data_IF_953087285009
#
_entry.id   IF_953087285009
#
_cell.length_a   1.000
_cell.length_b   1.000
_cell.length_c   1.000
_cell.angle_alpha   90.00
_cell.angle_beta   90.00
_cell.angle_gamma   90.00
#
_symmetry.space_group_name_H-M   'P 1'
#
loop_
_entity.id
_entity.type
_entity.pdbx_description
1 polymer ?
#
# COMPACT_ATOMS: atom_id res chain seq x y z
N UNK A 1 -68.01 10.48 -31.57
CA UNK A 1 -67.15 8.99 -31.36
C UNK A 1 -65.91 8.28 -31.11
N UNK A 2 -65.18 9.03 -32.25
CA UNK A 2 -63.69 8.43 -31.76
C UNK A 2 -63.06 8.67 -30.68
N UNK A 3 -63.34 10.16 -29.94
CA UNK A 3 -62.83 11.00 -28.91
C UNK A 3 -63.56 10.01 -27.57
N UNK A 4 -64.59 9.45 -27.66
CA UNK A 4 -65.71 8.48 -26.46
C UNK A 4 -64.24 7.06 -26.10
N UNK A 5 -64.14 6.46 -27.74
CA UNK A 5 -63.42 5.03 -27.61
C UNK A 5 -62.21 5.01 -27.31
N UNK A 6 -61.49 5.96 -27.30
CA UNK A 6 -60.27 6.58 -26.69
C UNK A 6 -60.07 6.61 -24.91
N UNK A 7 -60.92 7.02 -24.45
CA UNK A 7 -61.49 7.83 -22.99
C UNK A 7 -61.75 6.42 -22.46
N UNK A 8 -62.69 5.33 -23.33
CA UNK A 8 -63.01 4.14 -22.74
C UNK A 8 -62.24 3.19 -22.57
N UNK A 9 -60.74 3.30 -23.42
CA UNK A 9 -59.62 2.55 -23.64
C UNK A 9 -58.51 3.02 -22.48
N UNK A 10 -59.04 3.96 -22.26
CA UNK A 10 -57.49 4.84 -21.51
C UNK A 10 -58.25 4.11 -20.06
N UNK A 11 -59.56 4.37 -19.36
CA UNK A 11 -60.22 3.61 -18.38
C UNK A 11 -59.90 2.60 -18.25
N UNK A 12 -59.86 1.57 -18.94
CA UNK A 12 -59.89 0.01 -19.29
C UNK A 12 -57.90 -0.26 -18.60
N UNK A 13 -57.50 0.64 -19.43
CA UNK A 13 -55.91 0.64 -19.19
C UNK A 13 -55.48 1.18 -17.88
N UNK A 14 -56.08 1.77 -16.91
CA UNK A 14 -55.84 2.23 -15.35
C UNK A 14 -56.60 1.35 -14.71
N UNK A 15 -58.14 0.71 -14.69
CA UNK A 15 -58.49 -0.57 -14.14
C UNK A 15 -57.36 -1.85 -14.14
N UNK A 16 -57.14 -2.38 -15.61
CA UNK A 16 -56.45 -3.19 -15.45
C UNK A 16 -55.05 -3.19 -14.83
N UNK A 17 -54.46 -1.90 -14.20
CA UNK A 17 -52.94 -1.60 -13.59
C UNK A 17 -53.76 -1.67 -11.90
N UNK A 18 -55.02 -1.24 -11.68
CA UNK A 18 -55.06 -1.40 -10.46
C UNK A 18 -55.19 -2.83 -10.00
N UNK A 19 -55.43 -3.52 -10.71
CA UNK A 19 -56.00 -4.86 -10.00
C UNK A 19 -54.48 -5.56 -9.88
N UNK A 20 -53.27 -5.01 -10.38
CA UNK A 20 -52.02 -5.81 -10.31
C UNK A 20 -51.75 -5.36 -9.30
N UNK A 21 -51.86 -3.87 -8.71
CA UNK A 21 -51.21 -3.37 -8.06
C UNK A 21 -51.57 -3.98 -6.79
N UNK A 22 -52.85 -4.66 -6.33
CA UNK A 22 -53.61 -5.14 -4.98
C UNK A 22 -52.45 -6.42 -4.70
N UNK A 23 -51.77 -7.11 -5.38
CA UNK A 23 -50.98 -8.09 -4.99
C UNK A 23 -49.82 -7.43 -4.22
N UNK A 24 -49.32 -6.67 -4.60
CA UNK A 24 -48.22 -6.19 -3.77
C UNK A 24 -48.23 -5.71 -2.90
N UNK A 25 -49.57 -5.01 -2.71
CA UNK A 25 -49.61 -4.67 -0.77
C UNK A 25 -50.33 -5.94 -0.23
N UNK A 26 -49.72 -7.18 -0.57
CA UNK A 26 -50.03 -8.49 0.68
C UNK A 26 -48.88 -8.17 1.27
N UNK A 27 -49.33 -8.10 2.77
CA UNK A 27 -48.64 -8.94 3.92
C UNK A 27 -48.45 -10.52 4.20
N UNK A 28 -47.41 -10.69 4.96
CA UNK A 28 -47.52 -11.52 5.83
C UNK A 28 -48.37 -11.52 7.09
N UNK A 29 -48.60 -12.29 7.91
CA UNK A 29 -48.63 -12.18 9.43
C UNK A 29 -48.22 -11.67 10.35
N UNK A 30 -46.86 -11.54 10.08
CA UNK A 30 -46.10 -10.76 10.60
C UNK A 30 -46.20 -9.04 10.24
N UNK A 31 -46.37 -8.19 8.75
CA UNK A 31 -46.53 -7.52 8.23
C UNK A 31 -45.17 -7.79 7.00
N UNK A 32 -44.78 -8.21 6.99
CA UNK A 32 -43.62 -8.64 6.11
C UNK A 32 -44.13 -8.36 4.82
N UNK A 33 -43.79 -7.35 4.05
CA UNK A 33 -44.13 -7.07 2.15
C UNK A 33 -44.31 -8.58 1.38
N UNK A 34 -44.86 -8.75 0.71
CA UNK A 34 -44.54 -9.92 -0.26
C UNK A 34 -43.52 -9.70 -1.18
N UNK A 35 -42.13 -10.95 -1.06
CA UNK A 35 -40.74 -10.95 -2.14
C UNK A 35 -39.66 -10.04 -0.69
N UNK A 36 -40.41 -10.05 0.74
CA UNK A 36 -39.48 -8.77 1.70
C UNK A 36 -39.46 -10.28 2.73
N UNK A 37 -38.13 -10.05 2.93
CA UNK A 37 -37.69 -11.04 4.46
C UNK A 37 -38.40 -10.53 5.35
N UNK A 38 -38.62 -11.77 6.28
CA UNK A 38 -38.91 -11.41 7.67
C UNK A 38 -37.95 -10.88 8.78
N UNK A 39 -38.34 -9.57 9.50
CA UNK A 39 -37.54 -9.15 10.45
C UNK A 39 -37.64 -9.47 12.10
N UNK A 40 -38.90 -10.44 11.98
CA UNK A 40 -39.09 -11.51 13.01
C UNK A 40 -38.61 -12.70 12.60
N UNK A 41 -38.63 -13.62 11.98
CA UNK A 41 -38.06 -14.79 11.47
C UNK A 41 -37.16 -14.86 10.49
N UNK A 42 -36.05 -14.36 10.98
CA UNK A 42 -35.26 -14.89 9.77
C UNK A 42 -34.87 -16.01 9.14
N UNK A 43 -34.46 -16.21 8.12
CA UNK A 43 -34.76 -17.21 7.45
C UNK A 43 -35.97 -17.28 6.65
N UNK A 44 -36.87 -16.09 6.78
CA UNK A 44 -38.42 -16.50 5.85
C UNK A 44 -38.38 -15.24 5.03
N UNK A 45 -39.30 -15.58 4.07
CA UNK A 45 -39.73 -14.94 2.98
C UNK A 45 -41.09 -14.59 3.12
N UNK A 46 -42.05 -13.71 3.10
CA UNK A 46 -43.01 -13.77 2.62
C UNK A 46 -43.59 -13.74 0.77
N UNK A 47 -43.89 -15.61 1.16
CA UNK A 47 -44.33 -15.96 -0.07
C UNK A 47 -46.03 -16.03 -0.45
N UNK A 48 -46.07 -16.21 -1.82
CA UNK A 48 -47.07 -16.72 -2.10
C UNK A 48 -47.55 -18.00 -2.21
N UNK A 49 -49.14 -18.20 -1.27
CA UNK A 49 -49.50 -19.50 -0.43
C UNK A 49 -50.97 -19.58 -0.55
N UNK A 50 -51.39 -20.46 -1.79
CA UNK A 50 -53.53 -20.90 -2.04
C UNK A 50 -53.75 -20.61 -0.69
N UNK A 51 -53.18 -21.86 0.11
CA UNK A 51 -53.61 -22.08 1.48
C UNK A 51 -53.68 -21.11 2.75
N UNK A 52 -53.13 -19.70 2.19
CA UNK A 52 -53.10 -18.98 3.56
C UNK A 52 -54.60 -18.28 3.04
N UNK A 53 -55.05 -17.39 4.47
CA UNK A 53 -56.85 -16.42 4.17
C UNK A 53 -55.81 -15.12 3.28
N UNK A 54 -55.05 -14.91 3.32
CA UNK A 54 -54.65 -13.41 2.71
C UNK A 54 -53.43 -14.24 1.40
N UNK A 55 -53.59 -15.53 0.57
CA UNK A 55 -53.12 -15.68 -0.27
C UNK A 55 -50.99 -15.56 -0.44
N UNK A 56 -50.80 -14.94 0.60
CA UNK A 56 -49.51 -14.90 0.97
C UNK A 56 -49.00 -15.83 2.85
N UNK A 57 -48.08 -16.22 2.67
CA UNK A 57 -47.81 -16.88 3.97
C UNK A 57 -45.83 -16.68 4.22
N UNK A 58 -45.62 -16.82 5.31
CA UNK A 58 -44.01 -16.82 5.75
C UNK A 58 -43.62 -18.49 5.16
N UNK A 59 -42.85 -18.16 4.51
CA UNK A 59 -42.45 -19.41 3.57
C UNK A 59 -40.12 -19.47 4.48
N UNK A 60 -39.98 -20.83 4.38
CA UNK A 60 -38.77 -21.00 4.72
C UNK A 60 -38.12 -20.72 3.27
N UNK A 61 -37.50 -19.43 3.44
CA UNK A 61 -36.37 -19.36 1.84
C UNK A 61 -35.27 -19.88 1.91
N UNK A 62 -34.54 -20.59 2.81
CA UNK A 62 -33.28 -21.15 2.64
C UNK A 62 -32.99 -22.22 1.77
N UNK A 63 -34.10 -22.93 1.49
CA UNK A 63 -34.28 -24.28 0.94
C UNK A 63 -34.24 -23.51 -0.57
N UNK A 64 -35.10 -22.86 -0.72
CA UNK A 64 -35.70 -22.65 -2.58
C UNK A 64 -34.84 -21.26 -3.01
N UNK A 65 -33.73 -20.26 -1.97
CA UNK A 65 -33.04 -19.37 -2.77
C UNK A 65 -34.23 -18.75 -3.45
N UNK A 66 -35.57 -18.57 -3.58
CA UNK A 66 -36.65 -17.30 -4.01
C UNK A 66 -36.54 -16.61 -4.74
N UNK A 67 -36.14 -15.55 -3.15
CA UNK A 67 -35.72 -14.24 -3.18
C UNK A 67 -34.42 -13.59 -3.12
N UNK A 68 -34.19 -13.56 -4.37
CA UNK A 68 -32.83 -13.20 -4.76
C UNK A 68 -32.42 -11.89 -4.84
N UNK A 69 -31.25 -10.66 -4.25
CA UNK A 69 -30.46 -9.52 -4.57
C UNK A 69 -30.37 -9.78 -5.69
N UNK A 70 -31.52 -8.71 -6.64
CA UNK A 70 -31.17 -8.43 -7.98
C UNK A 70 -30.00 -8.05 -8.72
N UNK A 71 -29.11 -7.46 -7.54
CA UNK A 71 -27.30 -7.08 -7.97
C UNK A 71 -26.80 -8.23 -7.87
N UNK A 72 -26.62 -9.32 -6.59
CA UNK A 72 -25.44 -10.02 -5.87
C UNK A 72 -26.18 -11.44 -6.85
N UNK A 73 -27.45 -11.71 -7.11
CA UNK A 73 -27.90 -12.75 -7.10
C UNK A 73 -28.23 -13.96 -5.98
N UNK A 74 -27.30 -13.32 -5.08
CA UNK A 74 -28.03 -14.36 -3.43
C UNK A 74 -29.18 -14.24 -3.16
N UNK A 75 -29.50 -15.53 -2.01
CA UNK A 75 -30.73 -15.21 -1.35
C UNK A 75 -30.41 -14.24 -0.50
N UNK A 76 -32.03 -13.50 -0.41
CA UNK A 76 -32.13 -12.01 0.13
C UNK A 76 -31.83 -12.24 1.84
N UNK A 77 -32.95 -13.66 1.79
CA UNK A 77 -33.54 -14.39 2.67
C UNK A 77 -32.55 -15.34 3.71
N UNK A 78 -31.28 -15.59 3.15
CA UNK A 78 -30.25 -16.40 3.76
C UNK A 78 -29.75 -15.59 5.04
N UNK A 79 -30.04 -16.90 6.39
CA UNK A 79 -29.56 -16.61 7.34
C UNK A 79 -28.39 -15.78 8.10
N UNK A 80 -26.76 -15.40 7.21
CA UNK A 80 -26.07 -14.73 7.02
C UNK A 80 -26.75 -13.55 6.61
N UNK A 81 -27.22 -12.71 6.13
CA UNK A 81 -27.31 -11.56 6.15
C UNK A 81 -28.71 -11.02 7.44
N UNK A 82 -28.89 -11.78 8.54
CA UNK A 82 -28.99 -11.25 9.46
C UNK A 82 -27.92 -11.25 10.59
N UNK A 83 -27.88 -10.56 10.79
CA UNK A 83 -26.75 -10.24 12.10
C UNK A 83 -26.83 -11.31 13.38
N UNK A 84 -26.16 -12.17 13.91
CA UNK A 84 -26.25 -13.05 14.95
C UNK A 84 -27.16 -13.91 14.42
N UNK A 85 -27.13 -14.43 13.16
CA UNK A 85 -27.83 -15.79 13.13
C UNK A 85 -27.18 -16.87 12.33
N UNK A 86 -27.55 -17.47 11.80
CA UNK A 86 -26.89 -19.13 11.27
C UNK A 86 -27.55 -20.11 11.03
N UNK A 87 -27.28 -20.61 9.78
CA UNK A 87 -28.61 -21.80 8.89
C UNK A 87 -28.12 -22.84 10.06
N UNK A 88 -28.97 -23.05 10.83
CA UNK A 88 -28.68 -24.82 11.46
C UNK A 88 -29.36 -25.62 11.17
N UNK A 89 -29.68 -27.03 10.92
CA UNK A 89 -30.84 -27.79 10.32
C UNK A 89 -31.81 -27.03 9.75
N UNK A 90 -31.36 -26.58 8.74
CA UNK A 90 -32.67 -25.44 8.11
C UNK A 90 -32.90 -24.72 8.63
N UNK A 91 -32.94 -24.56 9.56
CA UNK A 91 -33.48 -23.25 10.57
C UNK A 91 -32.39 -22.08 10.87
N UNK A 92 -32.68 -20.90 10.67
CA UNK A 92 -31.99 -19.69 11.32
C UNK A 92 -32.21 -19.48 12.48
N UNK A 93 -30.95 -19.94 13.41
CA UNK A 93 -30.91 -20.14 15.02
C UNK A 93 -29.78 -18.66 14.87
N UNK A 94 -30.04 -18.34 16.43
CA UNK A 94 -29.22 -16.86 16.91
C UNK A 94 -28.30 -17.82 17.20
N UNK A 95 -27.44 -17.56 17.10
CA UNK A 95 -25.79 -18.03 17.43
C UNK A 95 -24.59 -17.31 17.97
N UNK A 96 -24.14 -17.12 18.73
CA UNK A 96 -23.28 -16.35 19.35
C UNK A 96 -22.11 -16.47 20.05
N UNK A 97 -20.50 -16.19 20.11
CA UNK A 97 -19.66 -17.35 20.51
C UNK A 97 -19.31 -16.24 21.85
N UNK A 98 -19.06 -16.96 22.86
CA UNK A 98 -17.93 -16.24 23.96
C UNK A 98 -16.80 -16.52 24.08
N UNK A 99 -15.34 -14.95 24.03
CA UNK A 99 -14.57 -15.21 23.91
C UNK A 99 -14.17 -14.33 24.83
N UNK A 100 -12.84 -14.39 26.02
CA UNK A 100 -12.45 -13.57 26.84
C UNK A 100 -13.67 -13.08 27.40
N UNK A 101 -14.62 -13.63 28.20
CA UNK A 101 -15.50 -12.91 28.55
C UNK A 101 -16.27 -11.62 28.18
N UNK A 102 -15.82 -11.32 26.48
CA UNK A 102 -16.83 -10.94 25.55
C UNK A 102 -17.60 -11.77 24.82
N UNK A 103 -19.25 -11.25 24.50
CA UNK A 103 -20.32 -11.97 23.70
C UNK A 103 -19.87 -11.07 22.29
N UNK A 104 -19.66 -11.94 21.11
CA UNK A 104 -19.86 -12.02 19.91
C UNK A 104 -20.86 -12.65 18.98
N UNK A 105 -21.14 -11.89 18.03
CA UNK A 105 -22.26 -12.46 17.38
C UNK A 105 -21.87 -13.47 16.19
N UNK A 106 -22.67 -13.94 15.39
CA UNK A 106 -22.51 -14.97 14.33
C UNK A 106 -21.42 -14.19 13.21
N UNK A 107 -20.69 -14.07 12.92
CA UNK A 107 -20.18 -13.33 11.55
C UNK A 107 -19.63 -12.04 12.19
N UNK A 108 -19.41 -12.45 13.27
CA UNK A 108 -18.66 -10.80 14.12
C UNK A 108 -17.07 -10.95 13.83
N UNK A 109 -16.26 -10.01 13.83
CA UNK A 109 -14.79 -10.16 13.96
C UNK A 109 -14.10 -10.19 15.60
N UNK A 110 -13.33 -10.62 15.61
CA UNK A 110 -12.68 -10.19 16.80
C UNK A 110 -11.52 -9.39 16.63
N UNK A 111 -12.07 -8.12 16.97
CA UNK A 111 -11.38 -7.30 16.28
C UNK A 111 -9.72 -6.95 17.40
N UNK A 112 -10.01 -7.11 18.10
CA UNK A 112 -8.43 -7.39 19.27
C UNK A 112 -7.53 -8.68 18.88
N UNK A 113 -8.13 -9.71 18.05
CA UNK A 113 -7.20 -10.83 17.84
C UNK A 113 -7.66 -11.22 16.44
N UNK A 114 -7.31 -10.54 15.20
CA UNK A 114 -7.66 -10.60 13.94
C UNK A 114 -6.34 -11.86 13.73
N UNK A 115 -6.68 -13.22 12.89
CA UNK A 115 -7.96 -13.17 12.15
C UNK A 115 -9.22 -13.73 12.65
N UNK A 116 -9.81 -13.90 13.87
CA UNK A 116 -10.72 -14.47 14.52
C UNK A 116 -12.13 -13.73 13.95
N UNK A 117 -13.48 -14.72 13.63
CA UNK A 117 -14.18 -14.77 13.55
C UNK A 117 -15.09 -15.15 13.98
N UNK A 118 -16.63 -15.11 14.90
CA UNK A 118 -17.55 -16.00 15.28
C UNK A 118 -18.43 -16.62 14.35
N UNK A 119 -18.12 -17.52 14.13
CA UNK A 119 -18.96 -18.81 12.87
C UNK A 119 -19.40 -19.43 13.55
N UNK A 120 -21.14 -20.03 13.35
CA UNK A 120 -21.96 -21.11 14.10
C UNK A 120 -21.77 -20.86 15.80
N UNK A 121 -21.15 -20.07 16.40
CA UNK A 121 -21.00 -20.00 17.80
C UNK A 121 -19.82 -20.89 17.83
N UNK A 122 -18.91 -20.86 17.18
CA UNK A 122 -17.19 -21.48 17.43
C UNK A 122 -16.67 -19.95 16.75
N UNK A 123 -15.31 -20.18 17.53
CA UNK A 123 -14.32 -18.92 17.31
C UNK A 123 -13.51 -19.49 16.22
N UNK A 124 -13.17 -19.14 15.02
CA UNK A 124 -12.59 -19.60 13.50
C UNK A 124 -11.56 -18.51 13.55
N UNK A 125 -10.40 -18.86 12.62
CA UNK A 125 -9.90 -17.87 11.84
C UNK A 125 -9.84 -17.72 10.81
N UNK A 126 -10.41 -17.29 10.37
CA UNK A 126 -11.01 -16.20 8.77
C UNK A 126 -10.47 -15.17 8.48
N UNK A 127 -8.80 -15.10 7.88
CA UNK A 127 -8.02 -13.65 7.21
C UNK A 127 -8.64 -12.75 6.62
N UNK A 128 -9.50 -14.02 5.70
CA UNK A 128 -9.96 -13.39 4.22
C UNK A 128 -11.32 -12.04 4.73
N UNK A 129 -12.01 -12.59 5.63
CA UNK A 129 -13.10 -11.58 6.21
C UNK A 129 -12.87 -10.53 7.44
N UNK A 130 -12.12 -10.83 8.37
CA UNK A 130 -11.65 -9.94 9.54
C UNK A 130 -9.83 -9.40 9.87
N UNK A 131 -9.43 -9.77 8.06
CA UNK A 131 -8.25 -9.51 8.25
C UNK A 131 -7.03 -9.78 8.58
N UNK A 132 -5.72 -9.59 8.90
CA UNK A 132 -4.59 -9.92 9.46
C UNK A 132 -3.88 -8.75 10.94
N UNK A 133 -3.85 -9.37 11.72
CA UNK A 133 -3.08 -8.35 12.70
C UNK A 133 -1.70 -7.44 12.41
N UNK A 134 -1.68 -6.23 12.88
CA UNK A 134 -0.29 -5.74 12.61
C UNK A 134 0.50 -6.08 12.05
N UNK A 135 1.19 -5.68 11.17
CA UNK A 135 2.39 -6.20 10.84
C UNK A 135 2.53 -7.83 9.72
N UNK A 136 1.73 -8.37 9.44
CA UNK A 136 1.04 -9.39 9.41
C UNK A 136 -0.58 -9.05 7.95
N UNK A 137 0.04 -9.87 6.70
CA UNK A 137 -0.84 -9.68 5.81
C UNK A 137 -1.42 -11.38 4.84
N UNK A 138 -2.64 -11.16 4.33
CA UNK A 138 -3.25 -12.02 4.16
C UNK A 138 -2.49 -12.99 3.03
N UNK A 139 -2.15 -14.59 3.46
CA UNK A 139 -1.29 -15.24 2.45
C UNK A 139 -1.85 -15.15 1.34
N UNK A 140 -1.17 -15.67 -0.10
CA UNK A 140 -1.55 -16.52 -1.27
C UNK A 140 -2.27 -17.20 -1.24
N UNK A 141 -2.78 -18.12 -0.35
CA UNK A 141 -3.68 -19.25 0.06
C UNK A 141 -5.23 -18.71 0.83
N UNK A 142 -5.04 -17.71 1.43
CA UNK A 142 -6.74 -16.92 1.96
C UNK A 142 -6.76 -17.46 3.28
N UNK A 143 -5.97 -18.54 3.18
CA UNK A 143 -6.27 -19.24 5.07
C UNK A 143 -5.49 -18.68 6.17
N UNK A 144 -4.31 -18.30 5.58
CA UNK A 144 -3.29 -17.68 6.71
C UNK A 144 -2.99 -16.32 6.74
N UNK A 145 -2.77 -15.57 8.10
CA UNK A 145 -2.24 -14.64 8.31
C UNK A 145 -0.37 -14.88 8.29
N UNK A 146 0.19 -14.23 7.25
CA UNK A 146 1.64 -14.11 6.90
C UNK A 146 2.33 -12.90 7.10
N UNK A 147 3.86 -13.29 7.15
CA UNK A 147 4.70 -11.75 7.90
C UNK A 147 4.39 -10.97 6.67
N UNK A 148 4.40 -9.71 6.83
CA UNK A 148 4.69 -8.58 5.81
C UNK A 148 5.82 -8.67 5.71
N UNK A 149 6.65 -8.57 4.07
CA UNK A 149 7.57 -8.39 3.63
C UNK A 149 8.31 -6.73 3.59
N UNK A 150 8.50 -6.29 4.25
CA UNK A 150 9.24 -4.94 4.19
C UNK A 150 10.36 -4.99 5.33
N UNK A 151 11.41 -3.81 5.05
CA UNK A 151 12.29 -3.63 5.70
C UNK A 151 11.77 -3.17 7.47
N UNK A 152 10.39 -2.55 7.50
CA UNK A 152 9.50 -1.99 8.49
C UNK A 152 9.17 -3.45 9.37
N UNK A 153 8.99 -4.73 9.21
CA UNK A 153 8.80 -5.78 9.39
C UNK A 153 9.70 -6.69 10.02
N UNK A 154 11.24 -5.89 9.65
CA UNK A 154 12.74 -6.89 10.14
C UNK A 154 12.37 -7.94 8.65
N UNK A 155 11.70 -8.04 7.70
CA UNK A 155 11.95 -9.39 7.05
C UNK A 155 12.50 -9.17 5.75
N UNK A 156 12.83 -7.27 5.44
CA UNK A 156 14.13 -7.17 4.87
C UNK A 156 15.16 -6.57 5.15
N UNK A 157 15.93 -6.97 5.44
CA UNK A 157 17.93 -6.29 6.07
C UNK A 157 18.23 -5.69 4.85
N UNK A 158 18.09 -4.34 4.95
CA UNK A 158 18.84 -3.33 3.97
C UNK A 158 20.52 -3.42 3.95
N UNK A 159 20.95 -3.43 2.74
CA UNK A 159 22.08 -3.29 2.73
C UNK A 159 22.95 -2.22 2.92
N UNK A 160 24.69 -2.70 3.44
CA UNK A 160 25.40 -1.35 3.86
C UNK A 160 24.50 -0.38 3.10
N UNK A 161 25.10 1.05 3.57
CA UNK A 161 24.58 1.90 2.39
C UNK A 161 23.40 2.17 2.44
N UNK A 162 22.55 1.65 3.18
CA UNK A 162 20.56 1.89 2.86
C UNK A 162 19.90 1.68 4.30
N UNK A 163 19.04 2.50 4.26
CA UNK A 163 18.22 2.66 5.94
C UNK A 163 17.02 2.30 5.45
N UNK A 164 15.99 1.56 6.17
CA UNK A 164 14.62 1.47 5.90
C UNK A 164 14.11 3.02 6.40
N UNK A 165 13.24 3.41 5.54
CA UNK A 165 12.49 4.84 5.52
C UNK A 165 10.72 3.63 5.50
N UNK A 166 9.88 4.43 6.26
CA UNK A 166 8.79 3.92 6.11
C UNK A 166 7.69 5.42 6.99
N UNK A 167 6.94 5.57 6.85
CA UNK A 167 5.77 6.62 7.35
C UNK A 167 5.22 6.18 8.35
N UNK A 168 5.31 6.84 9.54
CA UNK A 168 4.91 6.29 10.73
C UNK A 168 3.40 5.99 10.46
N UNK A 169 2.61 6.85 9.99
CA UNK A 169 1.36 7.11 9.67
C UNK A 169 0.55 6.51 9.11
N UNK A 170 1.11 5.89 8.45
CA UNK A 170 0.69 4.59 7.28
C UNK A 170 1.08 3.35 7.61
N UNK A 171 0.20 2.33 8.52
CA UNK A 171 0.52 1.32 9.27
C UNK A 171 0.73 0.45 7.87
N UNK A 172 0.09 1.01 6.51
CA UNK A 172 0.84 -0.29 5.57
C UNK A 172 1.56 -0.08 4.71
N UNK A 173 2.63 0.96 4.95
CA UNK A 173 3.78 1.00 4.66
C UNK A 173 5.17 0.15 4.73
N UNK A 174 5.24 -0.83 3.92
CA UNK A 174 5.99 -1.92 4.27
C UNK A 174 6.88 -1.40 4.72
N UNK A 175 7.82 -0.14 4.56
CA UNK A 175 8.94 0.53 4.48
C UNK A 175 10.00 0.02 2.83
N UNK A 176 10.80 1.29 2.87
CA UNK A 176 11.74 0.76 1.75
C UNK A 176 13.28 1.19 2.16
N UNK A 177 14.12 0.06 1.82
CA UNK A 177 15.60 0.74 1.80
C UNK A 177 15.66 1.99 1.14
N UNK A 178 16.09 2.93 1.54
CA UNK A 178 16.84 3.99 0.91
C UNK A 178 17.84 4.23 1.00
N UNK A 179 18.54 4.91 0.18
CA UNK A 179 20.17 5.15 0.17
C UNK A 179 20.48 6.34 0.80
N UNK A 180 21.30 6.05 1.66
CA UNK A 180 22.13 7.00 2.55
C UNK A 180 23.20 8.25 1.96
N UNK A 181 22.98 9.57 2.39
CA UNK A 181 23.94 10.02 2.11
C UNK A 181 25.00 10.54 2.95
N UNK A 182 26.43 10.03 2.28
CA UNK A 182 28.01 9.88 2.95
C UNK A 182 28.92 9.85 2.27
N UNK A 183 30.16 9.75 2.28
CA UNK A 183 31.26 9.49 1.62
C UNK A 183 32.52 7.97 1.63
N UNK A 184 31.42 7.78 2.60
CA UNK A 184 31.73 6.03 3.21
C UNK A 184 31.95 5.31 1.60
N UNK A 185 32.82 4.46 1.66
CA UNK A 185 32.96 3.34 0.55
C UNK A 185 31.81 2.56 0.19
N UNK A 186 31.00 2.17 1.47
CA UNK A 186 29.67 1.16 1.23
C UNK A 186 28.52 1.73 1.17
N UNK A 187 28.43 3.32 0.68
CA UNK A 187 27.52 3.84 0.14
C UNK A 187 27.03 3.75 -1.49
N UNK A 188 26.57 3.71 -2.27
CA UNK A 188 26.15 3.51 -3.54
C UNK A 188 26.66 4.90 -4.31
N UNK A 189 27.31 5.04 -4.94
CA UNK A 189 27.62 5.88 -6.16
C UNK A 189 27.00 7.00 -6.48
N UNK A 190 25.46 6.54 -6.35
CA UNK A 190 24.41 7.37 -6.51
C UNK A 190 23.43 8.59 -5.63
N UNK A 191 24.15 8.38 -4.15
CA UNK A 191 24.34 9.47 -3.76
C UNK A 191 25.78 9.49 -1.96
N UNK A 192 26.86 8.98 -3.08
CA UNK A 192 28.03 9.02 -2.38
C UNK A 192 28.60 10.09 -2.87
N UNK A 193 28.69 10.96 -1.38
CA UNK A 193 29.27 12.24 -1.23
C UNK A 193 30.30 12.24 -1.81
N UNK A 194 31.45 12.84 -2.76
CA UNK A 194 33.06 12.63 -2.97
C UNK A 194 33.18 14.26 -2.58
N UNK A 195 34.32 13.66 -1.78
CA UNK A 195 34.83 14.82 -0.79
C UNK A 195 36.19 14.91 -1.43
N UNK A 196 36.46 16.64 -1.19
CA UNK A 196 37.30 17.23 -2.37
C UNK A 196 38.60 17.09 -1.79
N UNK A 197 39.44 16.88 -2.99
CA UNK A 197 41.43 16.84 -2.75
C UNK A 197 41.81 17.43 -1.19
N UNK A 198 40.98 18.12 -0.34
CA UNK A 198 41.39 18.79 0.71
C UNK A 198 40.72 18.35 1.87
N UNK A 199 39.74 17.06 1.33
CA UNK A 199 39.09 16.63 2.64
C UNK A 199 39.53 15.09 2.26
N UNK A 200 38.98 14.18 3.57
CA UNK A 200 38.51 13.04 3.85
C UNK A 200 37.81 12.21 4.13
N UNK A 201 37.62 11.18 4.17
CA UNK A 201 35.86 10.66 4.79
C UNK A 201 36.24 10.44 6.35
N UNK A 202 35.82 10.81 7.02
CA UNK A 202 35.86 10.58 8.44
C UNK A 202 34.22 9.59 9.00
N UNK A 203 34.68 8.32 9.31
CA UNK A 203 33.97 7.26 9.38
C UNK A 203 33.63 7.22 11.23
N UNK A 204 34.51 7.79 12.04
CA UNK A 204 34.91 7.12 13.20
C UNK A 204 33.45 8.04 14.34
N UNK A 205 32.31 9.26 13.92
CA UNK A 205 31.33 9.79 14.37
C UNK A 205 30.26 9.14 13.74
N UNK A 206 30.31 8.64 12.47
CA UNK A 206 29.64 8.47 11.25
C UNK A 206 29.44 7.68 10.77
N UNK A 207 29.05 6.50 10.67
CA UNK A 207 29.27 5.42 9.85
C UNK A 207 29.09 5.36 8.03
N UNK A 208 28.29 6.28 7.73
CA UNK A 208 28.01 6.76 6.84
C UNK A 208 29.34 7.99 6.18
N UNK A 209 30.11 8.04 6.92
CA UNK A 209 31.06 8.94 6.33
C UNK A 209 30.75 10.16 6.55
N UNK A 210 31.37 11.63 6.89
CA UNK A 210 31.15 12.96 6.57
C UNK A 210 33.15 13.37 6.20
N UNK A 211 32.69 14.23 4.88
CA UNK A 211 33.50 14.57 4.37
C UNK A 211 34.63 15.88 5.53
N UNK A 212 35.66 15.73 6.11
CA UNK A 212 36.40 16.45 6.72
C UNK A 212 37.49 17.12 6.44
N UNK A 213 37.57 18.46 6.34
CA UNK A 213 38.54 19.32 5.66
C UNK A 213 40.21 18.25 6.78
N UNK A 214 41.13 17.90 5.62
CA UNK A 214 42.58 17.30 6.22
C UNK A 214 43.26 18.61 7.13
N UNK A 215 43.47 18.16 8.03
CA UNK A 215 44.87 18.61 8.91
C UNK A 215 45.77 19.69 8.55
N UNK A 216 46.16 20.67 8.90
CA UNK A 216 47.70 21.52 8.77
C UNK A 216 47.10 22.27 7.54
N UNK A 217 47.82 23.18 7.31
CA UNK A 217 48.19 24.35 6.62
C UNK A 217 48.55 24.82 5.30
N UNK A 218 48.88 23.14 4.76
CA UNK A 218 49.25 22.79 3.57
C UNK A 218 47.53 22.64 2.68
N UNK A 219 46.59 22.22 3.51
CA UNK A 219 45.26 21.99 3.25
C UNK A 219 44.39 23.55 3.86
N UNK A 220 44.59 24.36 4.12
CA UNK A 220 44.08 25.51 4.48
C UNK A 220 43.29 25.37 5.64
N UNK A 221 43.67 24.16 6.58
CA UNK A 221 42.65 23.95 7.60
C UNK A 221 43.91 24.02 9.05
N UNK A 222 44.52 24.72 9.87
CA UNK A 222 43.94 26.49 10.07
C UNK A 222 44.38 26.76 8.58
N UNK A 223 43.45 28.08 7.89
CA UNK A 223 44.29 29.33 7.05
C UNK A 223 45.74 29.62 7.99
N UNK A 224 46.95 30.01 7.31
CA UNK A 224 47.52 30.68 7.60
C UNK A 224 47.14 32.23 8.07
N UNK A 225 47.93 32.70 9.34
CA UNK A 225 47.48 34.24 9.45
C UNK A 225 48.52 35.01 8.43
N UNK A 226 47.71 36.19 8.24
CA UNK A 226 48.61 37.45 7.56
C UNK A 226 50.26 37.38 7.81
N UNK A 227 50.72 37.63 8.93
CA UNK A 227 52.21 37.24 9.58
C UNK A 227 53.01 35.95 9.49
N UNK A 228 52.38 34.76 9.00
CA UNK A 228 52.71 33.56 9.33
C UNK A 228 52.80 33.02 7.65
N UNK A 229 52.99 31.84 7.30
CA UNK A 229 53.75 31.11 5.87
C UNK A 229 53.94 29.22 6.68
N UNK A 230 52.88 28.56 5.68
CA UNK A 230 52.70 27.37 5.79
C UNK A 230 54.46 26.83 5.48
N UNK A 231 54.72 25.72 6.60
CA UNK A 231 55.92 24.96 6.27
C UNK A 231 55.11 23.93 5.77
N UNK A 232 56.04 23.34 4.30
CA UNK A 232 55.70 22.15 3.80
C UNK A 232 55.74 21.17 4.67
N UNK A 233 56.70 20.71 5.51
CA UNK A 233 57.54 19.81 5.66
C UNK A 233 56.71 19.40 7.50
N UNK A 234 56.36 20.63 8.33
CA UNK A 234 56.07 20.51 9.45
C UNK A 234 54.35 20.87 9.33
N UNK A 235 53.80 20.66 8.14
CA UNK A 235 51.80 20.93 7.86
C UNK A 235 51.87 22.23 9.01
N UNK A 236 52.39 23.39 9.60
CA UNK A 236 51.94 24.01 10.76
C UNK A 236 52.49 25.53 9.95
N UNK A 237 51.13 26.49 10.56
CA UNK A 237 51.62 27.67 10.11
C UNK A 237 53.13 28.18 11.27
N UNK A 238 53.70 29.19 10.84
CA UNK A 238 54.93 29.41 11.03
C UNK A 238 55.22 31.00 10.89
N UNK A 239 55.67 31.78 11.74
CA UNK A 239 55.91 33.20 11.23
C UNK A 239 57.02 33.52 10.45
N UNK A 240 56.33 34.50 9.51
CA UNK A 240 57.83 34.71 8.57
C UNK A 240 59.46 35.15 9.08
N UNK A 241 59.51 35.41 10.54
CA UNK A 241 60.80 35.88 11.15
C UNK A 241 61.22 34.32 11.29
N UNK A 242 60.54 33.58 11.62
CA UNK A 242 61.30 31.86 12.13
C UNK A 242 61.55 30.96 10.29
N UNK A 243 61.01 31.83 9.50
CA UNK A 243 61.41 30.77 8.27
C UNK A 243 62.39 31.46 7.39
N UNK A 244 63.35 32.16 8.22
CA UNK A 244 64.55 32.93 7.43
C UNK A 244 65.39 32.31 6.82
N UNK A 245 65.63 30.57 7.47
CA UNK A 245 66.55 29.49 6.94
C UNK A 245 65.99 29.10 5.93
N UNK A 246 64.80 28.74 5.94
CA UNK A 246 64.28 27.57 4.83
C UNK A 246 64.05 27.94 3.17
N UNK A 247 64.50 29.03 2.43
CA UNK A 247 63.77 29.76 1.50
C UNK A 247 64.74 30.64 1.09
N UNK A 248 65.86 30.46 1.66
CA UNK A 248 67.68 31.26 1.62
C UNK A 248 67.94 30.21 -0.09
N UNK A 249 67.49 30.61 -1.16
CA UNK A 249 68.31 29.97 -1.91
C UNK A 249 69.34 29.25 -2.27
N UNK A 250 70.08 28.72 -1.63
CA UNK A 250 71.25 27.90 -1.99
C UNK A 250 70.56 26.40 -2.72
N UNK A 251 70.62 26.74 -3.70
CA UNK A 251 70.45 25.61 -4.99
C UNK A 251 71.30 24.33 -4.28
N UNK A 252 71.33 23.27 -3.44
CA UNK A 252 71.65 22.05 -3.59
C UNK A 252 72.13 20.71 -4.70
N UNK A 253 72.92 21.61 -5.69
CA UNK A 253 73.35 20.36 -6.66
C UNK A 253 74.49 19.46 -5.98
N UNK A 254 73.23 18.49 -5.82
CA UNK A 254 74.17 17.33 -5.22
C UNK A 254 73.55 15.71 -6.22
N UNK A 255 74.18 15.51 -7.72
CA UNK A 255 74.26 14.48 -8.37
C UNK A 255 75.26 13.56 -7.57
N UNK A 256 74.86 12.12 -7.24
CA UNK A 256 74.20 11.34 -8.42
C UNK A 256 74.19 10.00 -7.49
N UNK A 257 73.53 9.32 -7.32
CA UNK A 257 73.67 7.79 -7.06
C UNK A 257 72.03 7.11 -8.04
N UNK A 258 72.56 6.60 -8.95
CA UNK A 258 72.21 5.59 -10.00
C UNK A 258 71.65 4.03 -9.24
N UNK A 259 70.64 3.51 -9.35
CA UNK A 259 70.79 2.30 -9.90
C UNK A 259 69.05 1.45 -9.86
N UNK A 260 68.69 1.38 -11.83
CA UNK A 260 68.29 0.39 -12.31
C UNK A 260 66.20 0.16 -12.21
N UNK A 261 65.55 0.65 -13.06
CA UNK A 261 64.77 -0.16 -13.90
C UNK A 261 65.59 -1.63 -14.58
N UNK A 262 64.49 -1.87 -15.11
CA UNK A 262 63.61 -2.06 -15.81
C UNK A 262 62.55 -3.11 -15.53
N UNK A 263 61.04 -2.01 -15.96
CA UNK A 263 60.70 -2.03 -17.01
C UNK A 263 59.15 -3.44 -17.13
N UNK A 264 58.20 -2.90 -17.86
CA UNK A 264 56.81 -2.21 -18.33
C UNK A 264 55.96 -3.07 -18.60
N UNK A 265 54.99 -2.68 -18.69
CA UNK A 265 53.29 -2.99 -19.01
C UNK A 265 52.26 -2.99 -17.66
N UNK A 266 50.78 -2.47 -18.51
CA UNK A 266 50.34 -2.18 -19.23
C UNK A 266 49.47 -1.06 -19.21
N UNK A 267 49.13 -0.31 -20.74
CA UNK A 267 48.46 1.04 -20.42
C UNK A 267 47.04 0.86 -20.25
N UNK A 268 46.37 1.89 -20.10
CA UNK A 268 45.06 1.95 -19.38
C UNK A 268 44.08 1.94 -20.85
N UNK A 269 42.94 0.66 -20.59
CA UNK A 269 41.65 0.68 -21.32
C UNK A 269 40.91 1.79 -21.19
N UNK A 270 41.42 3.02 -22.60
CA UNK A 270 40.41 3.20 -22.60
C UNK A 270 38.88 2.58 -23.48
N UNK A 271 38.00 2.25 -23.09
CA UNK A 271 37.26 1.70 -23.89
C UNK A 271 35.83 2.40 -23.98
N UNK A 272 35.93 3.33 -25.22
CA UNK A 272 34.48 3.70 -25.83
C UNK A 272 33.35 3.86 -25.12
N UNK A 273 33.36 5.31 -24.75
CA UNK A 273 31.50 5.98 -24.73
C UNK A 273 30.98 6.03 -25.85
N UNK A 274 30.29 4.45 -26.64
CA UNK A 274 28.98 4.94 -27.79
C UNK A 274 28.35 5.12 -27.15
N UNK A 275 28.38 6.77 -27.70
CA UNK A 275 26.85 7.20 -27.62
C UNK A 275 26.08 6.18 -28.78
N UNK A 276 24.99 5.59 -28.27
CA UNK A 276 23.93 5.00 -28.73
C UNK A 276 22.85 6.45 -29.08
N UNK A 277 23.16 7.36 -30.10
CA UNK A 277 22.04 7.76 -30.56
C UNK A 277 20.58 7.46 -30.73
N UNK A 278 19.86 7.80 -29.56
CA UNK A 278 18.21 8.03 -30.13
C UNK A 278 18.37 9.08 -30.65
N UNK A 279 17.90 9.25 -31.70
CA UNK A 279 16.75 9.80 -32.38
C UNK A 279 15.65 9.19 -33.61
N UNK A 280 14.16 9.32 -32.63
CA UNK A 280 13.26 9.38 -33.57
C UNK A 280 12.87 8.97 -35.14
N UNK A 281 12.06 7.94 -34.79
CA UNK A 281 11.13 7.53 -36.14
C UNK A 281 9.48 8.01 -35.56
N UNK A 282 8.69 8.52 -35.56
CA UNK A 282 7.31 8.75 -36.34
C UNK A 282 5.96 8.18 -35.92
N UNK A 283 5.16 8.19 -34.68
CA UNK A 283 4.22 9.06 -35.57
C UNK A 283 3.63 8.30 -36.30
N UNK A 284 2.55 7.84 -35.88
CA UNK A 284 0.84 7.69 -36.79
C UNK A 284 -0.23 6.87 -35.65
N UNK A 285 -1.24 7.48 -35.77
CA UNK A 285 -2.68 6.79 -35.84
C UNK A 285 -2.97 6.21 -34.19
N UNK A 286 -3.95 5.90 -33.58
CA UNK A 286 -5.27 6.50 -34.37
C UNK A 286 -6.65 7.25 -33.41
N UNK A 287 -6.88 8.58 -32.94
CA UNK A 287 -7.92 9.00 -33.63
C UNK A 287 -9.16 8.16 -32.75
N UNK A 288 -10.05 8.44 -31.77
CA UNK A 288 -11.21 8.31 -31.82
C UNK A 288 -11.90 7.25 -31.34
N UNK A 289 -12.50 7.26 -30.08
CA UNK A 289 -13.76 7.28 -30.19
C UNK A 289 -14.36 7.45 -28.79
N UNK A 290 -15.41 8.86 -29.04
CA UNK A 290 -15.93 9.69 -28.34
C UNK A 290 -17.24 8.61 -28.20
N UNK A 291 -17.88 8.16 -26.66
CA UNK A 291 -19.14 7.80 -26.47
C UNK A 291 -18.93 8.37 -25.42
N UNK A 292 -20.03 9.65 -24.67
CA UNK A 292 -21.28 10.47 -25.31
C UNK A 292 -22.19 9.31 -24.51
N UNK A 293 -22.44 9.26 -23.23
CA UNK A 293 -23.92 9.21 -22.97
C UNK A 293 -23.83 10.13 -21.76
N UNK A 294 -24.06 11.73 -21.63
CA UNK A 294 -25.40 12.15 -21.67
C UNK A 294 -26.91 11.40 -21.13
N UNK A 295 -27.52 12.20 -20.24
CA UNK A 295 -28.67 12.10 -19.97
C UNK A 295 -28.89 11.37 -18.70
N UNK A 296 -29.51 11.62 -17.41
CA UNK A 296 -30.08 12.97 -17.48
C UNK A 296 -30.20 12.99 -16.09
N UNK A 297 -30.96 14.31 -15.24
CA UNK A 297 -32.20 14.89 -15.03
C UNK A 297 -32.73 13.93 -14.06
N UNK A 298 -33.41 14.08 -12.86
CA UNK A 298 -33.55 15.18 -11.97
C UNK A 298 -34.36 14.79 -11.04
N UNK A 299 -34.78 15.32 -10.17
CA UNK A 299 -35.91 15.21 -8.95
C UNK A 299 -36.21 14.25 -8.12
N UNK A 300 -35.98 14.34 -6.98
CA UNK A 300 -37.45 14.63 -5.83
C UNK A 300 -36.76 14.82 -4.38
#
# INVERSE_FOLDING_TARGET
>A
MKKLLAIIILLFGLFAISIFAQAYQQKCSDGTPYWECSKTKPGYACLYDEKSPNGVSLQNDLINKIVKDPKTKQPKCACENFPGYAEMNGECVKTSCEYKSKTYNNGECISEEKPKICRMGKIEEDPSICGCPTGKEISSDKKTCQARVGCRWGSVNCQPGYKCKYQENDPNDDGKCTPVSGCADFIPEQTKIKCTSLEYCDTTTDPNGKCVPKPGCINLNPPCKSDERCNPITNTCEKLSTLSGLFDGKTQTNASSSSNAPAPYSKPGIGSIKCCCLPTFLALGLLGLSILFKNKEDEA
#
